data_IF_085414532065
#
_entry.id   IF_085414532065
#
_cell.length_a   1.000
_cell.length_b   1.000
_cell.length_c   1.000
_cell.angle_alpha   90.00
_cell.angle_beta   90.00
_cell.angle_gamma   90.00
#
_symmetry.space_group_name_H-M   'P 1'
#
loop_
_entity.id
_entity.type
_entity.pdbx_description
1 polymer ?
#
# COMPACT_ATOMS: atom_id res chain seq x y z
N UNK A 1 -2.92 11.51 -33.48
CA UNK A 1 -3.40 11.43 -32.66
C UNK A 1 -4.81 11.91 -32.71
N UNK A 2 -6.18 11.17 -32.82
CA UNK A 2 -7.28 11.62 -33.25
C UNK A 2 -8.20 11.81 -31.66
N UNK A 3 -9.11 12.81 -31.21
CA UNK A 3 -9.99 12.60 -30.33
C UNK A 3 -11.34 12.00 -30.49
N UNK A 4 -11.73 11.17 -29.75
CA UNK A 4 -12.69 10.22 -29.75
C UNK A 4 -14.07 11.09 -29.52
N UNK A 5 -14.89 11.93 -30.76
CA UNK A 5 -15.83 12.36 -30.29
C UNK A 5 -17.26 11.57 -29.30
N UNK A 6 -16.93 10.51 -29.76
CA UNK A 6 -17.99 9.93 -28.50
C UNK A 6 -18.39 10.19 -26.68
N UNK A 7 -16.63 10.35 -26.57
CA UNK A 7 -16.36 10.70 -25.20
C UNK A 7 -16.68 12.01 -24.70
N UNK A 8 -16.93 12.89 -25.56
CA UNK A 8 -17.18 14.04 -25.59
C UNK A 8 -19.00 14.47 -25.11
N UNK A 9 -19.87 13.72 -25.06
CA UNK A 9 -21.02 13.41 -24.65
C UNK A 9 -21.25 13.16 -23.24
N UNK A 10 -19.87 12.64 -22.81
CA UNK A 10 -19.49 12.26 -21.21
C UNK A 10 -19.01 13.91 -20.25
N UNK A 11 -19.26 13.55 -18.81
CA UNK A 11 -18.56 14.54 -17.89
C UNK A 11 -18.01 14.04 -17.21
N UNK A 12 -16.78 14.94 -16.58
CA UNK A 12 -15.97 14.62 -15.39
C UNK A 12 -16.39 15.17 -14.52
N UNK A 13 -16.24 14.42 -13.14
CA UNK A 13 -16.41 15.34 -11.55
C UNK A 13 -14.99 15.02 -10.56
N UNK A 14 -14.40 16.22 -10.45
CA UNK A 14 -13.46 16.23 -9.42
C UNK A 14 -13.95 16.21 -8.05
N UNK A 15 -13.86 15.06 -7.84
CA UNK A 15 -14.27 14.78 -6.22
C UNK A 15 -13.26 14.88 -5.22
N UNK A 16 -13.78 15.83 -4.41
CA UNK A 16 -13.10 15.81 -2.76
C UNK A 16 -13.82 14.30 -1.96
N UNK A 17 -13.38 14.41 -0.75
CA UNK A 17 -14.01 13.20 -0.29
C UNK A 17 -14.56 13.82 1.25
N UNK A 18 -13.43 14.53 1.58
CA UNK A 18 -13.37 15.46 2.96
C UNK A 18 -14.18 16.19 2.72
N UNK A 19 -15.31 16.25 3.86
CA UNK A 19 -16.72 17.66 3.59
C UNK A 19 -17.41 17.62 2.46
N UNK A 20 -17.54 16.52 1.67
CA UNK A 20 -18.40 16.43 0.48
C UNK A 20 -18.89 14.49 0.47
N UNK A 21 -18.12 13.87 1.19
CA UNK A 21 -18.89 12.36 1.80
C UNK A 21 -18.47 11.79 2.66
N UNK A 22 -17.55 12.52 3.49
CA UNK A 22 -17.03 12.46 4.62
C UNK A 22 -17.51 13.66 5.55
N UNK A 23 -18.67 13.97 5.98
CA UNK A 23 -18.64 15.35 6.70
C UNK A 23 -17.42 15.02 8.22
N UNK A 24 -17.08 16.24 7.78
CA UNK A 24 -16.37 16.43 8.76
C UNK A 24 -16.02 17.43 9.94
N UNK A 25 -16.83 17.06 11.58
CA UNK A 25 -16.96 17.69 11.91
C UNK A 25 -15.91 18.37 12.77
N UNK A 26 -16.15 19.93 13.22
CA UNK A 26 -14.98 20.87 13.51
C UNK A 26 -13.98 20.59 14.83
N UNK A 27 -14.43 19.45 15.22
CA UNK A 27 -13.59 19.40 16.18
C UNK A 27 -12.58 17.81 16.22
N UNK A 28 -12.83 17.08 15.01
CA UNK A 28 -12.40 16.08 14.73
C UNK A 28 -11.53 15.70 13.36
N UNK A 29 -10.48 16.54 13.40
CA UNK A 29 -9.33 16.29 12.06
C UNK A 29 -9.49 14.92 11.65
N UNK A 30 -9.54 14.48 10.15
CA UNK A 30 -9.52 13.30 9.96
C UNK A 30 -10.31 12.03 10.55
N UNK A 31 -11.10 12.47 11.23
CA UNK A 31 -11.85 11.17 11.85
C UNK A 31 -13.16 11.37 11.73
N UNK A 32 -13.83 10.56 10.85
CA UNK A 32 -15.22 10.06 10.18
C UNK A 32 -15.50 8.78 9.36
N UNK A 33 -16.74 8.64 9.28
CA UNK A 33 -17.41 7.54 8.54
C UNK A 33 -17.92 8.39 7.31
N UNK A 34 -17.82 7.78 5.86
CA UNK A 34 -18.39 7.92 5.14
C UNK A 34 -20.39 7.91 5.01
N UNK A 35 -20.27 9.31 4.71
CA UNK A 35 -22.03 8.87 4.86
C UNK A 35 -23.25 8.62 3.99
N UNK A 36 -23.63 7.53 4.05
CA UNK A 36 -24.65 6.70 2.81
C UNK A 36 -25.72 7.84 2.03
N UNK A 37 -26.04 9.22 2.98
CA UNK A 37 -26.66 10.14 2.49
C UNK A 37 -26.19 11.25 1.50
N UNK A 38 -24.81 11.18 1.53
CA UNK A 38 -24.16 12.21 0.82
C UNK A 38 -23.46 10.98 -0.41
N UNK A 39 -23.40 9.98 -0.32
CA UNK A 39 -23.42 9.24 -1.51
C UNK A 39 -24.58 9.08 -1.96
N UNK A 40 -25.53 9.03 -1.53
CA UNK A 40 -27.04 8.66 -2.49
C UNK A 40 -27.57 10.41 -3.29
N UNK A 41 -27.08 11.16 -2.41
CA UNK A 41 -27.00 12.54 -3.40
C UNK A 41 -25.90 12.72 -4.62
N UNK A 42 -24.57 11.85 -4.58
CA UNK A 42 -23.65 12.18 -5.69
C UNK A 42 -24.37 11.20 -6.63
N UNK A 43 -24.69 9.64 -6.38
CA UNK A 43 -25.98 9.36 -7.32
C UNK A 43 -26.86 9.60 -7.81
N UNK A 44 -28.12 10.44 -7.28
CA UNK A 44 -28.74 11.46 -7.63
C UNK A 44 -28.38 12.66 -8.70
N UNK A 45 -26.98 13.04 -8.54
CA UNK A 45 -26.15 14.12 -9.63
C UNK A 45 -25.90 13.05 -10.44
N UNK A 46 -25.26 12.04 -10.39
CA UNK A 46 -25.23 11.14 -11.51
C UNK A 46 -25.96 10.60 -12.42
N UNK A 47 -27.61 10.23 -12.05
CA UNK A 47 -28.48 10.21 -12.90
C UNK A 47 -28.97 11.39 -13.39
N UNK A 48 -28.74 12.52 -13.05
CA UNK A 48 -28.85 13.81 -13.46
C UNK A 48 -27.95 13.80 -14.79
N UNK A 49 -26.72 13.32 -15.16
CA UNK A 49 -25.63 13.31 -15.99
C UNK A 49 -26.13 12.78 -17.07
N UNK A 50 -27.05 11.58 -16.93
CA UNK A 50 -27.09 10.43 -17.54
C UNK A 50 -26.79 9.18 -17.52
N UNK A 51 -26.15 8.69 -15.95
CA UNK A 51 -26.00 8.15 -15.31
C UNK A 51 -25.13 7.22 -15.38
N UNK A 52 -24.05 6.33 -14.73
CA UNK A 52 -22.63 6.25 -14.51
C UNK A 52 -21.99 5.90 -15.94
N UNK A 53 -22.18 5.72 -16.66
CA UNK A 53 -21.41 5.50 -17.90
C UNK A 53 -21.24 7.13 -18.65
N UNK A 54 -21.88 7.67 -18.84
CA UNK A 54 -21.65 9.03 -18.68
C UNK A 54 -20.93 10.34 -17.82
N UNK A 55 -20.47 9.21 -17.14
CA UNK A 55 -19.41 10.23 -15.89
C UNK A 55 -18.26 9.66 -15.93
N UNK A 56 -17.43 10.32 -15.44
CA UNK A 56 -16.21 10.27 -14.67
C UNK A 56 -15.47 10.41 -13.25
N UNK A 57 -15.12 9.72 -12.44
CA UNK A 57 -15.15 10.55 -11.08
C UNK A 57 -13.27 10.19 -11.37
N UNK A 58 -13.09 11.44 -10.67
CA UNK A 58 -11.45 12.05 -10.76
C UNK A 58 -11.13 12.32 -9.31
N UNK A 59 -10.36 11.95 -8.65
CA UNK A 59 -9.99 12.16 -7.05
C UNK A 59 -9.22 13.33 -6.76
N UNK A 60 -9.84 14.29 -6.75
CA UNK A 60 -8.88 15.72 -6.53
C UNK A 60 -8.56 15.37 -4.60
N UNK A 61 -9.18 14.44 -3.55
CA UNK A 61 -8.62 14.55 -2.79
C UNK A 61 -7.45 13.30 -2.32
N UNK A 62 -6.98 14.13 -0.47
CA UNK A 62 -5.72 13.32 -0.63
C UNK A 62 -5.47 12.05 0.05
N UNK A 63 -7.17 11.40 -0.12
CA UNK A 63 -7.23 9.72 -0.60
C UNK A 63 -6.94 9.03 -1.94
N UNK A 64 -6.63 9.89 -3.05
CA UNK A 64 -6.16 9.75 -4.44
C UNK A 64 -4.52 8.87 -4.11
N UNK A 65 -4.06 9.17 -2.99
CA UNK A 65 -2.75 8.71 -2.45
C UNK A 65 -2.14 7.89 -1.83
N UNK A 66 -3.25 6.91 -1.59
CA UNK A 66 -3.35 5.61 -0.75
C UNK A 66 -4.21 4.87 -1.25
N UNK A 67 -4.11 3.68 -1.92
CA UNK A 67 -4.72 2.76 -3.13
C UNK A 67 -5.71 2.33 -1.85
N UNK A 68 -5.56 2.20 -0.43
CA UNK A 68 -6.46 1.32 0.95
C UNK A 68 -7.36 2.06 1.11
N UNK A 69 -7.72 3.53 0.35
CA UNK A 69 -8.53 4.67 0.65
C UNK A 69 -9.33 4.80 -0.69
N UNK A 70 -8.39 4.63 -1.46
CA UNK A 70 -10.05 3.87 -2.98
C UNK A 70 -10.71 3.08 -2.72
N UNK A 71 -10.07 2.33 -2.56
CA UNK A 71 -10.90 0.93 -2.30
C UNK A 71 -11.59 0.83 -1.39
N UNK A 72 -11.71 1.41 -0.11
CA UNK A 72 -12.52 1.58 0.71
C UNK A 72 -13.86 2.57 0.63
N UNK A 73 -13.22 3.89 -0.06
CA UNK A 73 -14.33 4.68 -1.07
C UNK A 73 -14.97 3.68 -2.12
N UNK A 74 -14.86 3.13 -2.79
CA UNK A 74 -15.20 2.41 -4.18
C UNK A 74 -16.02 1.21 -3.16
N UNK A 75 -15.57 0.35 -2.04
CA UNK A 75 -16.18 -0.76 -1.05
C UNK A 75 -17.97 0.34 -0.94
N UNK A 76 -17.40 1.51 -0.32
CA UNK A 76 -18.68 2.33 -0.01
C UNK A 76 -19.45 2.60 -0.77
N UNK A 77 -19.10 3.08 -1.50
CA UNK A 77 -20.22 3.82 -2.87
C UNK A 77 -20.99 2.18 -3.27
N UNK A 78 -20.26 1.22 -3.77
CA UNK A 78 -20.77 0.37 -4.05
C UNK A 78 -22.09 -0.16 -3.29
N UNK A 79 -21.59 -0.72 -2.05
CA UNK A 79 -22.94 -0.79 -0.84
C UNK A 79 -23.71 0.32 -0.78
N UNK A 80 -23.79 1.23 -0.96
CA UNK A 80 -24.53 2.24 -0.36
C UNK A 80 -25.41 2.63 -1.89
N UNK A 81 -24.61 2.93 -3.19
CA UNK A 81 -25.40 3.21 -4.26
C UNK A 81 -25.06 2.37 -5.62
N UNK A 82 -25.05 1.39 -5.00
CA UNK A 82 -25.30 -0.23 -6.03
C UNK A 82 -24.03 0.07 -6.86
N UNK A 83 -24.66 -0.22 -8.47
CA UNK A 83 -24.05 0.00 -9.30
C UNK A 83 -24.54 1.14 -10.24
N UNK A 84 -24.85 2.53 -9.42
CA UNK A 84 -25.26 3.90 -9.89
C UNK A 84 -24.75 5.08 -10.05
N UNK A 85 -23.04 4.94 -9.44
CA UNK A 85 -21.84 5.64 -9.07
C UNK A 85 -20.93 4.50 -9.79
N UNK A 86 -20.34 5.44 -10.74
CA UNK A 86 -19.08 5.00 -11.47
C UNK A 86 -18.03 4.62 -9.91
N UNK A 87 -17.06 3.61 -10.42
CA UNK A 87 -15.95 3.44 -9.35
C UNK A 87 -14.91 5.11 -10.24
N UNK A 88 -14.23 5.12 -8.89
CA UNK A 88 -13.06 6.25 -8.72
C UNK A 88 -12.20 5.52 -10.60
N UNK A 89 -11.81 6.76 -11.42
CA UNK A 89 -11.36 6.13 -12.39
C UNK A 89 -9.61 6.50 -12.59
N UNK A 90 -9.75 7.78 -11.99
CA UNK A 90 -7.89 8.43 -11.36
C UNK A 90 -8.23 9.53 -10.50
N UNK A 91 -7.26 9.94 -10.43
CA UNK A 91 -6.59 11.31 -9.60
C UNK A 91 -5.96 12.19 -9.70
N UNK A 92 -5.71 13.35 -9.42
CA UNK A 92 -5.03 14.27 -9.86
C UNK A 92 -4.01 14.05 -9.43
N UNK A 93 -2.44 14.81 -10.05
CA UNK A 93 -1.45 14.89 -9.40
C UNK A 93 -1.55 15.13 -8.33
N UNK A 94 -0.35 14.23 -7.85
CA UNK A 94 0.38 14.95 -6.65
C UNK A 94 1.25 16.21 -6.38
N UNK A 95 0.40 17.05 -5.82
CA UNK A 95 1.37 18.35 -5.86
C UNK A 95 1.44 19.43 -6.78
N UNK A 96 1.58 20.25 -6.20
CA UNK A 96 1.99 21.52 -7.75
C UNK A 96 3.36 20.99 -8.00
N UNK A 97 3.45 21.12 -9.12
CA UNK A 97 4.96 21.04 -10.46
C UNK A 97 4.95 22.69 -10.68
N UNK A 98 3.96 23.38 -11.43
CA UNK A 98 4.02 24.66 -11.84
C UNK A 98 2.81 25.50 -10.80
N UNK A 99 3.43 26.09 -9.68
CA UNK A 99 2.94 27.14 -8.82
C UNK A 99 1.95 28.31 -9.53
N UNK A 100 0.99 28.57 -9.52
CA UNK A 100 0.29 29.75 -9.85
C UNK A 100 0.56 30.53 -8.56
N UNK A 101 0.78 32.22 -9.08
CA UNK A 101 0.45 33.21 -7.75
C UNK A 101 -1.26 33.25 -8.22
N UNK A 102 -1.37 33.19 -6.70
CA UNK A 102 -2.95 33.87 -6.52
C UNK A 102 -2.59 35.10 -5.11
N UNK A 103 -3.92 35.71 -5.06
CA UNK A 103 -3.73 37.04 -3.75
C UNK A 103 -4.83 36.56 -3.02
N UNK A 104 -5.94 35.65 -3.24
CA UNK A 104 -6.92 35.17 -2.12
C UNK A 104 -6.60 35.32 -0.80
N UNK A 105 -7.12 35.21 0.25
CA UNK A 105 -6.54 34.98 1.43
C UNK A 105 -5.35 35.80 1.92
N UNK A 106 -5.13 36.33 1.85
CA UNK A 106 -3.86 37.20 2.14
C UNK A 106 -3.29 37.46 3.45
N UNK A 107 -4.33 36.95 4.81
CA UNK A 107 -4.38 36.97 6.01
C UNK A 107 -4.08 35.29 6.08
N UNK A 108 -4.18 34.19 5.12
CA UNK A 108 -4.31 32.65 5.77
C UNK A 108 -3.35 32.35 4.33
N UNK A 109 -2.31 32.33 4.57
CA UNK A 109 -1.27 32.24 3.54
C UNK A 109 -1.62 30.08 3.34
N UNK A 110 -2.06 29.86 4.58
CA UNK A 110 -2.03 28.27 4.63
C UNK A 110 -3.51 27.82 3.83
N UNK A 111 -4.39 28.39 4.00
CA UNK A 111 -5.87 28.15 2.90
C UNK A 111 -5.13 28.55 1.84
N UNK A 112 -4.60 29.84 1.52
CA UNK A 112 -4.09 30.05 0.17
C UNK A 112 -3.57 28.98 -1.08
N UNK A 113 -2.71 28.43 0.05
CA UNK A 113 -1.74 27.63 -0.66
C UNK A 113 -2.55 25.72 -0.81
N UNK A 114 -3.57 25.48 -0.14
CA UNK A 114 -4.34 24.71 -0.49
C UNK A 114 -5.39 24.81 -1.66
N UNK A 115 -6.05 25.70 -1.33
CA UNK A 115 -6.65 26.54 -2.59
C UNK A 115 -5.90 26.38 -4.14
N UNK A 116 -4.80 27.02 -3.89
CA UNK A 116 -4.31 26.89 -5.13
C UNK A 116 -3.72 25.89 -5.84
N UNK A 117 -3.02 24.94 -4.93
CA UNK A 117 -2.82 23.57 -5.18
C UNK A 117 -3.74 22.59 -5.46
N UNK A 118 -4.76 22.72 -4.94
CA UNK A 118 -6.11 22.02 -5.58
C UNK A 118 -6.61 22.51 -7.00
N UNK A 119 -6.66 23.74 -7.26
CA UNK A 119 -7.25 24.45 -8.52
C UNK A 119 -5.88 24.21 -9.70
N UNK A 120 -4.66 24.39 -9.03
CA UNK A 120 -3.64 23.86 -10.13
C UNK A 120 -3.82 22.65 -10.31
N UNK A 121 -3.84 21.61 -9.62
CA UNK A 121 -4.19 19.93 -9.62
C UNK A 121 -4.84 19.76 -10.85
N UNK A 122 -6.22 20.57 -10.55
CA UNK A 122 -7.33 20.41 -11.06
C UNK A 122 -7.00 20.35 -13.00
N UNK A 123 -6.32 21.60 -12.74
CA UNK A 123 -6.04 22.43 -14.07
C UNK A 123 -4.94 21.53 -15.24
N UNK A 124 -4.00 21.44 -14.38
CA UNK A 124 -2.72 20.05 -14.41
C UNK A 124 -3.29 19.13 -15.35
N UNK A 125 -4.42 18.19 -14.52
CA UNK A 125 -5.16 17.07 -15.23
C UNK A 125 -5.81 16.86 -16.59
N UNK A 126 -6.25 18.42 -16.67
CA UNK A 126 -7.35 18.05 -17.48
C UNK A 126 -6.04 18.86 -18.74
N UNK A 127 -5.01 19.45 -18.75
CA UNK A 127 -4.28 19.97 -19.50
C UNK A 127 -3.18 18.39 -19.99
N UNK A 128 -3.48 17.25 -19.09
CA UNK A 128 -2.78 16.34 -19.39
C UNK A 128 -3.57 15.18 -19.77
N UNK A 129 -4.63 15.22 -19.64
CA UNK A 129 -5.55 13.95 -20.13
C UNK A 129 -6.45 14.44 -21.60
N UNK A 130 -5.85 15.16 -22.28
CA UNK A 130 -6.70 15.55 -23.47
C UNK A 130 -7.07 14.70 -24.47
N UNK A 131 -6.41 13.61 -24.26
CA UNK A 131 -6.61 12.38 -25.14
C UNK A 131 -7.82 11.22 -24.84
N UNK A 132 -7.70 10.99 -23.46
CA UNK A 132 -8.51 10.36 -22.67
C UNK A 132 -9.50 10.33 -22.31
N UNK A 133 -9.49 12.03 -21.71
CA UNK A 133 -10.88 12.59 -21.04
C UNK A 133 -11.22 14.02 -21.86
N UNK A 134 -11.30 13.87 -23.39
CA UNK A 134 -11.74 15.30 -24.17
C UNK A 134 -12.67 16.18 -23.35
N UNK A 135 -13.48 15.94 -23.05
CA UNK A 135 -14.83 16.65 -22.47
C UNK A 135 -14.43 17.20 -21.16
N UNK A 136 -13.69 17.10 -20.60
CA UNK A 136 -12.92 17.89 -19.40
C UNK A 136 -12.24 18.97 -20.21
N UNK A 137 -11.52 18.97 -21.03
CA UNK A 137 -10.71 20.14 -21.40
C UNK A 137 -11.93 21.37 -22.42
N UNK A 138 -12.87 20.23 -23.10
CA UNK A 138 -13.27 21.10 -23.49
C UNK A 138 -14.74 21.43 -23.13
N UNK A 139 -14.47 22.05 -21.28
CA UNK A 139 -15.27 22.54 -20.62
C UNK A 139 -16.18 21.79 -20.07
N UNK A 140 -16.53 20.32 -20.39
CA UNK A 140 -17.86 19.74 -19.62
C UNK A 140 -16.87 18.93 -18.74
N UNK A 141 -17.42 19.95 -17.33
CA UNK A 141 -16.48 19.33 -15.89
C UNK A 141 -16.77 19.92 -14.67
N UNK A 142 -16.68 19.43 -13.65
CA UNK A 142 -17.04 20.34 -12.60
C UNK A 142 -16.17 20.05 -11.06
N UNK A 143 -15.63 20.66 -10.16
CA UNK A 143 -15.60 20.12 -9.04
C UNK A 143 -16.26 20.20 -7.69
N UNK A 144 -16.29 19.04 -7.10
CA UNK A 144 -17.46 19.35 -5.56
C UNK A 144 -15.83 18.87 -4.83
N UNK A 145 -16.38 20.10 -3.45
CA UNK A 145 -15.46 20.31 -2.70
C UNK A 145 -15.58 21.13 -1.29
N UNK A 146 -15.01 20.90 -0.42
CA UNK A 146 -15.35 21.66 1.01
C UNK A 146 -14.98 23.67 0.86
N UNK A 147 -13.87 22.59 0.14
CA UNK A 147 -12.32 24.11 -0.26
C UNK A 147 -13.25 25.42 -0.77
N UNK A 148 -13.21 26.50 -0.60
CA UNK A 148 -13.68 27.66 -1.76
C UNK A 148 -12.85 27.91 -2.93
N UNK A 149 -13.07 27.19 -3.90
CA UNK A 149 -12.28 27.23 -5.29
C UNK A 149 -12.53 28.09 -5.98
N UNK A 150 -13.78 28.66 -6.03
CA UNK A 150 -14.19 29.69 -6.78
C UNK A 150 -13.85 31.11 -6.61
N UNK A 151 -13.22 31.18 -5.91
CA UNK A 151 -12.16 32.20 -5.66
C UNK A 151 -11.18 32.58 -6.98
N UNK A 152 -10.71 31.65 -7.56
CA UNK A 152 -10.29 31.58 -8.39
C UNK A 152 -10.89 31.64 -10.08
N UNK A 153 -10.70 32.51 -10.52
CA UNK A 153 -11.53 32.52 -11.90
C UNK A 153 -11.87 31.74 -12.60
N UNK A 154 -10.52 30.22 -13.04
CA UNK A 154 -10.99 28.96 -13.53
C UNK A 154 -11.99 28.49 -12.80
N UNK A 155 -12.19 28.57 -11.55
CA UNK A 155 -13.06 27.09 -11.39
C UNK A 155 -15.00 28.11 -11.54
N UNK A 156 -15.52 28.99 -12.26
CA UNK A 156 -16.21 30.02 -11.96
C UNK A 156 -17.11 28.75 -13.12
N UNK A 157 -18.30 28.85 -12.68
CA UNK A 157 -19.33 27.79 -13.29
C UNK A 157 -18.82 26.10 -13.97
N UNK A 158 -17.61 26.14 -13.06
CA UNK A 158 -17.33 24.61 -12.68
C UNK A 158 -17.04 23.71 -11.29
N UNK A 159 -17.37 24.67 -10.22
CA UNK A 159 -16.99 24.67 -8.81
C UNK A 159 -18.91 24.48 -8.08
N UNK A 160 -18.98 23.55 -6.77
CA UNK A 160 -20.19 22.97 -6.00
C UNK A 160 -19.63 22.93 -4.72
N UNK A 161 -19.67 24.01 -3.95
CA UNK A 161 -19.35 24.14 -2.62
C UNK A 161 -20.14 23.56 -2.04
N UNK A 162 -19.37 22.47 -0.89
CA UNK A 162 -20.11 22.26 -0.09
C UNK A 162 -19.41 22.68 1.68
N UNK A 163 -20.53 22.25 2.81
CA UNK A 163 -19.86 22.53 4.07
C UNK A 163 -19.09 21.30 4.48
N UNK A 164 -18.19 21.93 5.24
CA UNK A 164 -17.16 20.71 5.65
C UNK A 164 -17.79 19.65 6.87
N UNK A 165 -18.35 20.24 7.91
CA UNK A 165 -19.25 19.67 8.71
C UNK A 165 -20.64 19.19 8.58
N UNK A 166 -20.85 19.56 7.25
CA UNK A 166 -22.34 18.93 6.84
C UNK A 166 -22.52 17.61 5.52
N UNK A 167 -20.89 17.54 4.81
CA UNK A 167 -21.04 17.17 3.31
C UNK A 167 -21.85 17.53 2.49
N UNK A 168 -21.79 16.78 1.51
CA UNK A 168 -23.12 17.57 0.07
C UNK A 168 -24.12 16.99 0.58
N UNK A 169 -25.36 17.93 0.24
CA UNK A 169 -26.68 18.03 0.82
C UNK A 169 -27.34 18.39 -0.45
N UNK A 170 -29.16 18.34 -0.54
CA UNK A 170 -29.72 18.36 -1.81
C UNK A 170 -29.77 19.43 -2.61
N UNK A 171 -29.40 20.61 -2.01
CA UNK A 171 -29.05 22.14 -2.33
C UNK A 171 -27.88 22.22 -3.25
N UNK A 172 -26.66 21.17 -3.08
CA UNK A 172 -25.66 21.48 -3.75
C UNK A 172 -26.07 20.44 -5.19
N UNK A 173 -26.99 19.02 -4.57
CA UNK A 173 -27.37 18.44 -6.26
C UNK A 173 -27.76 19.21 -7.47
N UNK A 174 -28.75 20.25 -6.55
CA UNK A 174 -29.68 21.36 -7.68
C UNK A 174 -29.02 22.32 -8.20
N UNK A 175 -27.82 22.67 -7.42
CA UNK A 175 -26.82 24.09 -7.86
C UNK A 175 -25.90 23.48 -8.70
N UNK A 176 -25.31 21.60 -9.18
CA UNK A 176 -24.72 21.55 -9.82
C UNK A 176 -25.41 21.13 -10.94
N UNK A 177 -27.05 20.72 -10.89
CA UNK A 177 -27.77 20.69 -12.05
C UNK A 177 -28.00 21.69 -12.84
N UNK A 178 -27.71 22.75 -11.83
CA UNK A 178 -28.13 24.20 -12.39
C UNK A 178 -27.13 24.86 -13.45
N UNK A 179 -25.76 24.24 -12.89
CA UNK A 179 -24.73 24.42 -13.81
C UNK A 179 -24.43 23.88 -15.21
N UNK A 180 -25.18 22.43 -14.93
CA UNK A 180 -24.53 21.93 -16.23
C UNK A 180 -26.05 22.56 -17.69
N UNK A 181 -26.84 23.33 -17.05
CA UNK A 181 -27.16 24.08 -18.34
C UNK A 181 -26.33 25.23 -19.07
N UNK A 182 -25.07 25.44 -18.24
CA UNK A 182 -24.24 27.02 -18.44
C UNK A 182 -23.15 25.45 -19.49
N UNK A 183 -22.75 23.96 -19.33
CA UNK A 183 -21.81 23.46 -19.69
C UNK A 183 -21.91 23.90 -21.83
N UNK A 184 -20.73 23.40 -22.13
CA UNK A 184 -21.15 23.48 -23.67
C UNK A 184 -21.63 21.93 -23.95
N UNK A 185 -22.16 22.27 -25.13
CA UNK A 185 -22.72 21.10 -26.06
C UNK A 185 -21.20 19.82 -26.38
N UNK A 186 -21.86 18.48 -26.43
CA UNK A 186 -20.78 17.67 -26.78
C UNK A 186 -20.41 18.36 -27.94
N UNK A 187 -20.67 18.92 -29.11
CA UNK A 187 -20.30 19.17 -30.27
C UNK A 187 -18.64 20.26 -30.16
N UNK A 188 -19.49 21.41 -29.27
CA UNK A 188 -18.37 22.44 -28.67
C UNK A 188 -16.75 21.86 -27.73
N UNK A 189 -17.61 20.99 -26.85
CA UNK A 189 -16.56 20.63 -25.61
C UNK A 189 -15.55 19.84 -27.08
N UNK A 190 -16.56 18.93 -28.04
CA UNK A 190 -15.59 18.09 -28.90
C UNK A 190 -14.23 19.26 -29.71
N UNK A 191 -14.91 19.92 -30.60
CA UNK A 191 -13.97 21.48 -31.47
C UNK A 191 -13.02 22.02 -30.09
N UNK A 192 -13.41 22.11 -29.08
CA UNK A 192 -12.24 23.01 -28.00
C UNK A 192 -11.36 21.97 -27.82
N UNK A 193 -11.68 20.30 -27.27
CA UNK A 193 -10.54 19.48 -27.43
C UNK A 193 -9.70 19.17 -28.35
N UNK A 194 -10.23 19.26 -29.80
CA UNK A 194 -9.09 19.34 -30.82
C UNK A 194 -8.36 20.46 -30.96
N UNK A 195 -8.67 21.84 -30.69
CA UNK A 195 -8.30 23.12 -30.51
C UNK A 195 -7.00 23.19 -29.33
N UNK A 196 -7.61 22.57 -28.25
CA UNK A 196 -6.41 22.30 -27.27
C UNK A 196 -5.11 21.29 -27.34
N UNK A 197 -5.32 20.30 -28.67
CA UNK A 197 -3.98 19.29 -28.75
C UNK A 197 -3.47 19.80 -29.71
N UNK A 198 -4.07 21.13 -30.22
CA UNK A 198 -2.84 22.12 -30.97
C UNK A 198 -2.46 23.45 -30.55
N UNK A 199 -2.43 23.86 -29.42
CA UNK A 199 -2.73 24.96 -28.95
C UNK A 199 -1.41 24.89 -28.31
N UNK A 200 -0.12 25.76 -28.29
CA UNK A 200 1.16 25.34 -28.28
C UNK A 200 1.53 26.31 -27.12
N UNK A 201 0.78 26.59 -26.00
CA UNK A 201 0.92 27.13 -25.17
C UNK A 201 0.62 25.97 -23.84
N UNK A 202 -0.27 25.15 -24.08
CA UNK A 202 -0.77 23.98 -23.47
C UNK A 202 0.46 23.00 -23.65
N UNK A 203 1.09 22.60 -25.02
CA UNK A 203 1.70 21.57 -25.02
C UNK A 203 3.15 22.24 -24.47
N UNK A 204 3.44 23.35 -24.60
CA UNK A 204 4.33 23.74 -23.71
C UNK A 204 4.48 23.64 -22.24
N UNK A 205 3.38 23.91 -21.64
CA UNK A 205 2.75 23.47 -20.52
C UNK A 205 3.32 22.24 -19.67
N UNK A 206 2.67 21.37 -20.73
CA UNK A 206 2.74 19.64 -21.11
C UNK A 206 4.05 19.16 -20.35
N UNK A 207 5.14 19.38 -21.60
CA UNK A 207 6.67 19.39 -21.58
C UNK A 207 7.30 19.92 -20.24
N UNK A 208 6.59 21.19 -19.58
CA UNK A 208 7.09 21.77 -18.13
C UNK A 208 6.55 20.98 -17.22
N UNK A 209 6.04 20.22 -17.20
CA UNK A 209 5.10 19.36 -16.24
C UNK A 209 5.87 17.93 -16.49
N UNK A 210 6.07 17.48 -17.51
CA UNK A 210 6.68 16.34 -17.30
C UNK A 210 8.45 16.32 -16.92
N UNK A 211 9.06 17.64 -17.59
CA UNK A 211 10.78 17.48 -17.14
C UNK A 211 10.73 17.87 -15.72
N UNK A 212 9.37 18.37 -14.86
CA UNK A 212 9.47 18.39 -13.26
C UNK A 212 9.34 16.87 -12.73
N UNK A 213 8.48 16.02 -13.34
CA UNK A 213 8.15 15.20 -13.01
C UNK A 213 9.01 13.69 -13.08
N UNK A 214 10.15 13.92 -14.03
CA UNK A 214 10.92 13.18 -14.55
C UNK A 214 12.41 13.48 -13.19
N UNK A 215 12.21 14.80 -13.59
CA UNK A 215 13.30 14.80 -12.39
C UNK A 215 13.02 14.90 -11.28
N UNK A 216 12.13 14.60 -10.60
CA UNK A 216 11.39 13.95 -9.41
C UNK A 216 11.48 12.53 -9.15
N UNK A 217 11.05 11.40 -10.31
CA UNK A 217 11.34 10.70 -10.30
C UNK A 217 13.00 9.86 -10.54
N UNK A 218 13.75 10.55 -11.18
CA UNK A 218 15.67 10.79 -11.60
C UNK A 218 15.91 10.14 -9.72
N UNK A 219 15.26 11.69 -8.74
CA UNK A 219 15.37 11.64 -7.48
C UNK A 219 15.16 10.63 -6.71
N UNK A 220 13.91 9.94 -6.59
CA UNK A 220 13.35 8.96 -6.50
C UNK A 220 13.84 7.58 -6.37
N UNK A 221 14.35 7.61 -7.99
CA UNK A 221 15.31 6.57 -8.21
C UNK A 221 16.38 6.23 -7.56
N UNK A 222 17.16 7.78 -7.32
CA UNK A 222 18.61 7.77 -6.83
C UNK A 222 18.41 7.29 -5.28
N UNK A 223 17.39 7.52 -4.76
CA UNK A 223 16.90 7.47 -3.01
C UNK A 223 16.58 5.84 -3.22
N UNK A 224 16.07 5.10 -3.54
CA UNK A 224 15.27 3.83 -3.04
C UNK A 224 16.58 2.87 -4.01
N UNK A 225 17.37 3.36 -4.56
CA UNK A 225 18.42 2.25 -5.20
C UNK A 225 19.93 2.78 -3.73
N UNK A 226 19.72 3.61 -3.27
CA UNK A 226 20.81 3.65 -2.19
C UNK A 226 20.30 2.84 -1.00
N UNK A 227 18.80 3.11 -1.09
CA UNK A 227 18.54 2.19 0.25
C UNK A 227 17.74 0.68 0.00
N UNK A 228 18.09 0.58 -1.61
CA UNK A 228 18.58 -1.08 -1.89
C UNK A 228 20.10 -1.53 -1.41
N UNK A 229 20.89 -0.91 -2.10
CA UNK A 229 22.47 -1.01 -2.10
C UNK A 229 22.50 -1.77 0.23
N UNK A 230 22.00 -0.06 0.77
CA UNK A 230 22.35 -0.37 1.83
C UNK A 230 21.69 -1.84 2.83
N UNK A 231 20.34 -2.21 2.52
CA UNK A 231 19.50 -3.47 2.66
C UNK A 231 20.44 -4.66 2.34
N UNK A 232 20.96 -4.47 0.94
CA UNK A 232 21.80 -5.68 0.39
C UNK A 232 23.20 -6.06 1.31
N UNK A 233 23.53 -4.74 2.09
CA UNK A 233 24.76 -4.51 2.64
C UNK A 233 24.84 -5.01 3.80
N UNK A 234 23.38 -4.43 4.65
CA UNK A 234 23.12 -5.18 5.62
C UNK A 234 23.03 -7.07 5.51
N UNK A 235 22.04 -7.20 4.84
CA UNK A 235 21.81 -8.58 4.51
C UNK A 235 22.74 -9.57 4.65
N UNK A 236 23.94 -9.05 3.60
CA UNK A 236 25.33 -9.78 3.88
C UNK A 236 25.65 -9.86 5.31
N UNK A 237 26.07 -9.08 5.74
CA UNK A 237 26.60 -9.03 7.20
C UNK A 237 25.93 -9.87 8.09
N UNK A 238 24.46 -10.00 8.07
CA UNK A 238 23.29 -10.63 8.67
C UNK A 238 23.66 -12.24 8.33
N UNK A 239 23.72 -12.54 7.18
CA UNK A 239 24.27 -13.81 6.39
C UNK A 239 25.54 -14.30 6.59
N UNK A 240 26.32 -13.46 6.85
CA UNK A 240 28.26 -13.91 7.71
C UNK A 240 27.80 -14.12 9.13
N UNK A 241 27.45 -13.46 9.47
CA UNK A 241 27.27 -13.55 11.38
C UNK A 241 26.41 -14.80 11.86
N UNK A 242 24.69 -15.31 10.99
CA UNK A 242 24.19 -16.40 10.66
C UNK A 242 25.56 -17.69 10.26
N UNK A 243 26.19 -17.71 9.74
CA UNK A 243 27.04 -18.86 9.29
C UNK A 243 28.08 -18.68 10.71
N UNK A 244 28.67 -17.59 11.32
CA UNK A 244 29.58 -17.69 12.07
C UNK A 244 28.67 -18.45 13.32
N UNK A 245 27.50 -18.25 13.89
CA UNK A 245 26.76 -18.75 15.09
C UNK A 245 26.53 -19.77 14.85
N UNK A 246 26.44 -20.63 13.75
CA UNK A 246 25.78 -21.84 13.42
C UNK A 246 26.74 -22.58 12.94
N UNK A 247 28.18 -22.48 13.13
CA UNK A 247 29.14 -22.94 13.06
C UNK A 247 29.90 -23.27 14.38
N UNK A 248 29.61 -22.07 15.62
CA UNK A 248 29.62 -21.98 17.00
C UNK A 248 28.78 -22.92 17.52
N UNK A 249 27.34 -22.92 17.24
CA UNK A 249 26.48 -23.83 17.58
C UNK A 249 27.00 -25.80 17.43
N UNK A 250 27.81 -25.47 15.91
CA UNK A 250 27.58 -26.79 15.99
C UNK A 250 28.88 -27.61 16.80
N UNK A 251 30.32 -26.43 17.07
CA UNK A 251 30.87 -27.01 17.67
C UNK A 251 30.76 -26.89 19.35
N UNK A 252 29.79 -26.68 19.92
CA UNK A 252 29.00 -26.68 21.47
C UNK A 252 28.33 -27.66 21.38
N UNK A 253 27.56 -28.08 20.19
CA UNK A 253 26.89 -29.37 20.12
C UNK A 253 27.92 -30.74 20.46
N UNK A 254 29.23 -30.08 19.56
CA UNK A 254 29.82 -31.80 19.26
C UNK A 254 30.90 -31.61 20.82
N UNK A 255 30.71 -30.77 21.71
CA UNK A 255 31.68 -30.93 22.16
C UNK A 255 30.71 -31.26 23.91
N UNK A 256 29.90 -30.83 23.93
CA UNK A 256 28.18 -31.39 24.78
C UNK A 256 28.03 -32.92 24.17
N UNK A 257 28.33 -33.53 23.36
CA UNK A 257 27.83 -34.60 22.70
C UNK A 257 29.33 -35.68 23.12
N UNK A 258 30.95 -35.05 23.06
CA UNK A 258 31.81 -36.05 23.26
C UNK A 258 31.43 -35.76 24.60
N UNK A 259 31.17 -34.93 25.74
CA UNK A 259 31.12 -34.90 27.11
C UNK A 259 30.09 -36.02 27.71
N UNK A 260 29.14 -36.05 26.91
CA UNK A 260 27.73 -36.86 27.51
C UNK A 260 28.36 -38.27 27.12
N UNK A 261 29.11 -38.41 25.85
CA UNK A 261 29.90 -39.70 25.55
C UNK A 261 30.82 -40.46 26.55
N UNK A 262 32.11 -39.61 27.19
CA UNK A 262 32.68 -39.97 28.06
C UNK A 262 31.78 -40.32 29.59
N UNK A 263 30.85 -39.79 29.48
CA UNK A 263 30.05 -40.23 30.90
C UNK A 263 29.35 -41.34 30.94
N UNK A 264 28.74 -41.17 30.17
CA UNK A 264 27.93 -42.47 29.19
C UNK A 264 29.00 -43.95 29.51
N UNK A 265 30.30 -43.60 28.56
CA UNK A 265 31.63 -44.80 28.31
C UNK A 265 31.65 -45.24 30.23
N UNK A 266 32.34 -44.25 31.12
CA UNK A 266 32.18 -44.01 32.55
C UNK A 266 31.19 -45.05 32.84
N UNK A 267 29.82 -44.60 33.13
CA UNK A 267 28.90 -45.11 33.91
C UNK A 267 28.10 -46.24 33.65
N UNK A 268 28.45 -46.92 31.84
CA UNK A 268 28.20 -48.04 31.77
C UNK A 268 29.14 -49.02 32.12
N UNK A 269 30.38 -48.85 31.62
CA UNK A 269 31.27 -49.07 32.45
C UNK A 269 31.67 -50.25 33.85
N UNK A 270 30.62 -48.99 34.90
CA UNK A 270 30.42 -49.66 36.08
C UNK A 270 29.53 -50.56 36.12
N UNK A 271 28.66 -51.37 34.90
CA UNK A 271 27.45 -51.95 34.92
C UNK A 271 27.60 -52.93 33.40
N UNK A 272 28.79 -52.80 33.17
CA UNK A 272 28.85 -53.77 31.64
C UNK A 272 30.78 -54.07 31.75
N UNK A 273 31.02 -55.11 32.65
CA UNK A 273 32.34 -55.59 32.62
C UNK A 273 33.05 -55.82 31.09
N UNK A 274 32.63 -56.26 29.97
CA UNK A 274 33.39 -56.59 28.76
C UNK A 274 33.52 -55.05 28.31
N UNK A 275 32.80 -53.68 28.56
CA UNK A 275 32.71 -52.54 28.29
C UNK A 275 34.10 -52.16 28.51
N UNK A 276 34.09 -52.03 30.24
CA UNK A 276 35.43 -51.70 31.23
C UNK A 276 36.91 -52.41 30.62
N UNK A 277 36.82 -53.66 30.58
CA UNK A 277 38.13 -54.27 29.57
C UNK A 277 38.44 -53.67 28.26
N UNK A 278 37.24 -53.82 27.95
CA UNK A 278 37.70 -52.98 26.38
C UNK A 278 38.22 -51.50 26.10
N UNK A 279 37.89 -51.16 26.79
CA UNK A 279 38.15 -49.46 27.40
C UNK A 279 39.52 -49.58 27.95
N UNK A 280 40.18 -50.50 28.73
CA UNK A 280 41.14 -50.73 29.67
C UNK A 280 42.09 -51.48 28.74
N UNK A 281 42.04 -52.06 27.81
CA UNK A 281 42.64 -52.68 26.69
C UNK A 281 43.32 -52.22 25.46
N UNK A 282 42.10 -51.00 25.03
CA UNK A 282 42.21 -50.15 24.07
C UNK A 282 42.96 -48.86 24.77
N UNK A 283 43.50 -48.41 25.91
CA UNK A 283 44.37 -47.65 26.68
C UNK A 283 45.71 -47.92 26.54
N UNK A 284 45.77 -49.23 25.96
CA UNK A 284 47.15 -49.67 26.01
C UNK A 284 47.95 -50.25 24.70
N UNK A 285 46.67 -50.19 23.49
CA UNK A 285 46.78 -50.34 22.14
C UNK A 285 47.00 -49.30 20.95
N UNK A 286 47.43 -48.98 20.23
CA UNK A 286 48.21 -48.52 19.14
C UNK A 286 48.07 -48.36 17.77
N UNK A 287 47.82 -47.34 17.07
CA UNK A 287 47.96 -47.22 15.71
C UNK A 287 46.08 -48.04 15.02
N UNK A 288 46.24 -48.52 14.04
CA UNK A 288 44.97 -49.04 13.58
C UNK A 288 43.76 -49.73 14.48
N UNK A 289 44.54 -50.59 15.27
CA UNK A 289 44.36 -51.71 16.42
C UNK A 289 43.20 -51.16 17.26
N UNK A 290 43.84 -49.56 17.66
CA UNK A 290 43.33 -48.69 18.77
C UNK A 290 41.96 -48.09 17.79
N UNK A 291 41.96 -47.32 16.71
CA UNK A 291 41.15 -46.90 16.12
C UNK A 291 39.62 -47.78 16.09
N UNK A 292 40.04 -49.01 15.67
CA UNK A 292 38.45 -49.68 15.48
C UNK A 292 38.49 -50.40 16.94
N UNK A 293 39.25 -50.80 17.75
CA UNK A 293 38.66 -50.98 19.34
C UNK A 293 38.08 -49.33 19.79
N UNK A 294 38.31 -48.43 19.52
CA UNK A 294 37.79 -46.96 19.78
C UNK A 294 36.33 -47.10 19.18
N UNK A 295 36.20 -47.35 18.02
CA UNK A 295 35.24 -47.25 17.10
C UNK A 295 33.96 -48.32 17.68
N UNK A 296 34.13 -49.44 18.03
CA UNK A 296 33.49 -50.43 18.48
C UNK A 296 32.91 -50.12 19.84
N UNK A 297 33.67 -49.68 20.51
CA UNK A 297 33.28 -49.00 21.78
C UNK A 297 32.66 -47.55 22.04
N UNK A 298 32.47 -46.65 21.02
CA UNK A 298 31.88 -46.09 20.71
C UNK A 298 30.36 -46.31 19.82
N UNK A 299 30.57 -47.44 19.41
CA UNK A 299 29.00 -47.83 19.04
C UNK A 299 28.31 -49.01 19.98
N UNK A 300 28.97 -49.71 20.67
CA UNK A 300 28.17 -50.04 21.86
C UNK A 300 27.67 -49.26 23.19
N UNK A 301 28.52 -48.05 23.18
CA UNK A 301 28.10 -46.85 24.01
C UNK A 301 26.92 -46.26 23.52
N UNK A 302 26.86 -46.10 22.27
CA UNK A 302 25.41 -45.80 21.72
C UNK A 302 24.01 -46.15 22.16
N UNK A 303 24.59 -47.12 21.18
CA UNK A 303 23.42 -48.60 21.32
C UNK A 303 23.01 -48.54 23.02
N UNK A 304 23.99 -48.90 24.15
CA UNK A 304 23.93 -48.74 25.43
C UNK A 304 22.81 -47.38 25.84
N UNK A 305 23.16 -46.11 25.17
CA UNK A 305 22.22 -45.03 25.29
C UNK A 305 21.27 -44.77 25.19
N UNK A 306 20.94 -45.13 23.70
CA UNK A 306 19.99 -45.48 23.01
C UNK A 306 18.84 -46.46 23.64
N UNK A 307 18.85 -47.32 24.28
CA UNK A 307 18.26 -48.68 24.90
C UNK A 307 17.97 -48.00 26.13
N UNK A 308 18.56 -46.97 26.95
CA UNK A 308 18.07 -46.21 27.90
C UNK A 308 17.15 -45.41 28.10
N UNK A 309 17.22 -44.70 27.00
CA UNK A 309 16.48 -43.83 26.31
C UNK A 309 15.16 -44.03 25.79
N UNK A 310 15.10 -45.29 24.93
CA UNK A 310 14.21 -45.63 24.63
C UNK A 310 13.07 -46.23 25.95
N UNK A 311 14.27 -46.93 26.77
CA UNK A 311 13.19 -47.57 28.21
C UNK A 311 12.91 -46.56 28.91
N UNK A 312 13.18 -45.53 28.77
CA UNK A 312 12.77 -44.06 29.59
C UNK A 312 11.46 -43.24 29.15
N UNK A 313 11.25 -43.34 27.45
CA UNK A 313 9.89 -43.31 26.70
C UNK A 313 8.86 -44.57 26.83
N UNK A 314 9.26 -45.68 27.40
CA UNK A 314 8.34 -46.92 27.28
C UNK A 314 8.21 -46.88 29.07
N UNK A 315 8.46 -46.08 29.74
CA UNK A 315 8.44 -45.95 30.93
C UNK A 315 7.32 -45.02 31.48
N UNK A 316 7.82 -43.61 30.19
CA UNK A 316 6.85 -42.41 30.59
C UNK A 316 5.19 -42.55 29.67
N UNK A 317 5.09 -43.55 28.30
CA UNK A 317 3.69 -43.98 28.11
C UNK A 317 3.10 -45.00 29.11
N UNK A 318 3.87 -45.81 29.71
CA UNK A 318 3.40 -46.67 30.28
C UNK A 318 2.65 -46.12 31.88
N UNK A 319 3.05 -44.90 32.41
CA UNK A 319 2.58 -44.07 33.17
C UNK A 319 1.63 -43.65 32.44
N UNK A 320 1.32 -42.86 31.24
CA UNK A 320 -0.08 -41.87 30.84
C UNK A 320 -0.91 -42.82 30.41
N UNK A 321 -0.02 -44.18 29.92
CA UNK A 321 -1.52 -44.51 30.05
C UNK A 321 -2.48 -45.62 30.85
N UNK A 322 -1.82 -45.25 31.76
CA UNK A 322 -2.35 -45.95 33.36
C UNK A 322 -3.10 -44.69 34.18
N UNK A 323 -3.00 -43.49 33.65
CA UNK A 323 -3.36 -42.54 34.04
C UNK A 323 -4.70 -42.28 33.39
N UNK A 324 -4.74 -42.10 31.91
CA UNK A 324 -5.64 -42.03 30.96
C UNK A 324 -7.02 -43.56 31.62
N UNK A 325 -6.23 -44.49 32.30
CA UNK A 325 -7.47 -45.82 32.48
C UNK A 325 -8.34 -45.03 33.82
N UNK A 326 -7.90 -43.80 34.20
CA UNK A 326 -8.38 -43.69 36.16
C UNK A 326 -9.60 -42.71 35.60
N UNK A 327 -9.72 -42.14 34.51
CA UNK A 327 -10.13 -41.02 34.10
C UNK A 327 -11.13 -41.40 33.13
#
# INVERSE_FOLDING_TARGET
MSIDRSLCDRYVIFLDIDGVLLPVPKFTFGGGDLSKECVQRLRRLIDRLGGRAMVTIVLSSTWRTQPSMVDRLNAFVQAEAGDGVPVVADGTPNGTVLVSSVDYYAEDPSEQRLVRDRVDEVYRWLHTHVLEHPEAVGGRWFAIDDMKLDVDERMRGHFVHTQTDVGMTDADVEAASAMLASHPSPDTAYAAAVAALADPALKQEEIDIHRVLQSRLEVQLATVTAELAEAQAKAASLSTEVKGLTKELAEKQRCMDDMRYRLAVHDFSKRHPALAAAVELASTTSGAARRDMDAAIRSLVTLLMDRKELLKVLRSEAKKSRQEDVR
#
